data_IF_314515797115
#
_entry.id   IF_314515797115
#
_cell.length_a   1.000
_cell.length_b   1.000
_cell.length_c   1.000
_cell.angle_alpha   90.00
_cell.angle_beta   90.00
_cell.angle_gamma   90.00
#
_symmetry.space_group_name_H-M   'P 1'
#
loop_
_entity.id
_entity.type
_entity.pdbx_description
1 polymer ?
#
# COMPACT_ATOMS: atom_id res chain seq x y z
N UNK A 1 -41.60 -16.98 42.50
CA UNK A 1 -40.36 -17.10 41.81
C UNK A 1 -40.69 -15.93 40.63
N UNK A 2 -39.89 -15.29 39.85
CA UNK A 2 -39.71 -14.14 39.66
C UNK A 2 -39.60 -14.59 37.92
N UNK A 3 -40.40 -14.88 36.90
CA UNK A 3 -40.42 -14.99 35.76
C UNK A 3 -39.32 -13.86 34.84
N UNK A 4 -37.94 -14.95 34.17
CA UNK A 4 -36.95 -14.09 33.58
C UNK A 4 -37.47 -13.44 32.46
N UNK A 5 -36.94 -12.91 31.89
CA UNK A 5 -37.63 -11.75 31.20
C UNK A 5 -36.83 -12.21 29.87
N UNK A 6 -37.22 -12.47 28.43
CA UNK A 6 -36.22 -12.80 27.39
C UNK A 6 -35.05 -11.78 26.77
N UNK A 7 -33.70 -12.93 27.08
CA UNK A 7 -32.61 -12.31 26.26
C UNK A 7 -32.70 -11.62 24.90
N UNK A 8 -32.24 -10.31 24.62
CA UNK A 8 -32.39 -10.04 22.97
C UNK A 8 -31.20 -10.18 22.63
N UNK A 9 -31.55 -10.74 21.39
CA UNK A 9 -30.38 -11.28 20.52
C UNK A 9 -30.01 -10.19 20.21
N UNK A 10 -28.59 -10.07 20.00
CA UNK A 10 -27.77 -9.19 19.13
C UNK A 10 -27.87 -9.54 18.09
N UNK A 11 -28.61 -9.04 17.39
CA UNK A 11 -28.51 -8.66 15.54
C UNK A 11 -26.96 -8.73 15.37
N UNK A 12 -26.29 -9.57 14.49
CA UNK A 12 -25.48 -8.52 14.00
C UNK A 12 -25.78 -7.37 12.77
N UNK A 13 -25.46 -6.40 13.13
CA UNK A 13 -25.78 -5.24 12.00
C UNK A 13 -24.83 -5.50 10.64
N UNK A 14 -25.61 -5.74 9.50
CA UNK A 14 -26.01 -6.44 8.84
C UNK A 14 -26.24 -4.83 8.00
N UNK A 15 -25.48 -3.75 7.81
CA UNK A 15 -25.27 -2.82 7.07
C UNK A 15 -25.61 -3.48 5.75
N UNK A 16 -27.05 -3.16 5.41
CA UNK A 16 -27.16 -3.62 4.03
C UNK A 16 -25.99 -2.59 2.74
N UNK A 17 -26.02 -3.54 2.21
CA UNK A 17 -24.47 -2.71 1.05
C UNK A 17 -25.33 -1.68 0.17
N UNK A 18 -27.04 -1.45 0.20
CA UNK A 18 -27.67 -0.35 -0.73
C UNK A 18 -27.23 0.99 -0.39
N UNK A 19 -26.94 0.89 1.13
CA UNK A 19 -26.64 2.24 1.87
C UNK A 19 -25.26 2.82 2.10
N UNK A 20 -24.12 2.15 1.43
CA UNK A 20 -22.90 2.25 1.59
C UNK A 20 -22.80 3.76 0.06
N UNK A 21 -23.25 4.51 0.35
CA UNK A 21 -23.09 5.63 -0.60
C UNK A 21 -21.63 5.53 -1.26
N UNK A 22 -21.58 5.23 -2.17
CA UNK A 22 -19.93 5.26 -3.10
C UNK A 22 -19.46 6.71 -3.47
N UNK A 23 -19.20 7.46 -2.32
CA UNK A 23 -18.92 8.68 -2.21
C UNK A 23 -16.56 8.68 -2.66
N UNK A 24 -16.45 7.24 -2.70
CA UNK A 24 -15.27 7.13 -3.58
C UNK A 24 -14.77 6.87 -5.07
N UNK A 25 -15.79 7.23 -5.37
CA UNK A 25 -15.77 6.76 -6.76
C UNK A 25 -14.63 7.56 -7.50
N UNK A 26 -14.82 8.90 -7.28
CA UNK A 26 -13.70 10.07 -7.40
C UNK A 26 -12.41 10.04 -7.01
N UNK A 27 -12.53 9.37 -5.92
CA UNK A 27 -11.32 9.13 -4.77
C UNK A 27 -10.25 8.50 -5.92
N UNK A 28 -8.93 8.53 -6.05
CA UNK A 28 -7.99 7.84 -6.77
C UNK A 28 -8.33 6.74 -5.64
N UNK A 29 -7.82 5.33 -6.31
CA UNK A 29 -7.89 4.31 -5.53
C UNK A 29 -6.54 3.92 -5.49
N UNK A 30 -5.91 4.33 -3.71
CA UNK A 30 -4.92 4.52 -3.22
C UNK A 30 -4.45 5.76 -2.99
N UNK A 31 -5.43 6.45 -2.75
CA UNK A 31 -4.83 8.13 -2.36
C UNK A 31 -4.32 7.63 -0.98
N UNK A 32 -3.06 8.09 -0.36
CA UNK A 32 -2.14 7.78 0.48
C UNK A 32 -2.59 9.13 1.37
N UNK A 33 -3.45 9.65 1.23
CA UNK A 33 -3.69 10.72 2.37
C UNK A 33 -4.17 10.57 3.77
N UNK A 34 -3.52 10.67 4.96
CA UNK A 34 -3.52 9.59 6.02
C UNK A 34 -2.62 8.83 6.49
N UNK A 35 -1.85 8.63 5.42
CA UNK A 35 -0.71 7.20 5.67
C UNK A 35 0.19 7.62 6.17
N UNK A 36 1.07 8.89 6.65
CA UNK A 36 2.20 9.45 6.68
C UNK A 36 1.58 10.85 7.87
N UNK A 37 0.72 10.53 9.06
CA UNK A 37 0.40 12.03 10.00
C UNK A 37 1.08 12.75 10.47
N UNK A 38 2.24 12.27 11.07
CA UNK A 38 3.33 12.65 11.52
C UNK A 38 4.45 13.30 10.56
N UNK A 39 4.29 13.32 9.21
CA UNK A 39 5.82 13.48 8.49
C UNK A 39 6.86 12.96 8.70
N UNK A 40 7.13 11.51 9.22
CA UNK A 40 8.66 11.14 9.59
C UNK A 40 9.20 10.48 8.49
N UNK A 41 10.44 10.90 7.78
CA UNK A 41 11.02 10.76 6.73
C UNK A 41 11.62 9.32 7.37
N UNK A 42 11.36 8.89 7.98
CA UNK A 42 12.30 7.71 8.68
C UNK A 42 11.77 5.94 8.17
N UNK A 43 9.87 6.17 8.07
CA UNK A 43 8.74 4.98 8.26
C UNK A 43 8.16 4.86 6.64
N UNK A 44 9.19 4.82 5.49
CA UNK A 44 9.17 4.73 4.55
C UNK A 44 8.75 3.05 4.45
N UNK A 45 9.18 2.44 5.31
CA UNK A 45 8.65 0.65 4.96
C UNK A 45 7.39 0.83 5.71
N UNK A 46 7.63 1.06 6.89
CA UNK A 46 5.52 1.39 7.31
C UNK A 46 4.17 1.90 6.50
N UNK A 47 5.04 2.89 5.66
CA UNK A 47 4.03 3.77 4.53
C UNK A 47 3.63 2.97 3.63
N UNK A 48 5.03 1.75 3.56
CA UNK A 48 4.44 0.84 2.19
C UNK A 48 3.38 -0.13 2.65
N UNK A 49 3.19 -0.44 3.96
CA UNK A 49 2.51 -1.65 4.41
C UNK A 49 1.23 -0.48 4.78
N UNK A 50 1.22 0.20 5.11
CA UNK A 50 -0.21 1.48 5.25
C UNK A 50 -0.88 1.14 4.10
N UNK A 51 -0.64 1.98 2.73
CA UNK A 51 -0.88 1.90 1.36
C UNK A 51 -1.24 0.16 1.25
N UNK A 52 -0.36 -0.60 1.30
CA UNK A 52 -0.99 -1.67 0.98
C UNK A 52 -2.58 -2.46 1.59
N UNK A 53 -2.48 -2.21 2.91
CA UNK A 53 -3.61 -2.24 3.98
C UNK A 53 -4.83 -1.70 3.10
N UNK A 54 -4.34 -0.56 2.81
CA UNK A 54 -6.20 0.79 2.38
C UNK A 54 -6.33 -0.08 0.66
N UNK A 55 -5.17 -0.28 -0.09
CA UNK A 55 -5.67 -0.91 -1.37
C UNK A 55 -6.21 -2.59 -1.04
N UNK A 56 -5.75 -3.14 -0.16
CA UNK A 56 -6.20 -4.55 -0.37
C UNK A 56 -8.25 -4.54 0.40
N UNK A 57 -7.76 -3.60 0.96
CA UNK A 57 -9.03 -3.87 2.47
C UNK A 57 -10.09 -2.25 1.89
N UNK A 58 -9.67 -1.74 1.84
CA UNK A 58 -9.97 -0.10 1.65
C UNK A 58 -10.05 0.54 3.05
N UNK A 59 -9.24 0.29 4.18
CA UNK A 59 -9.63 0.57 5.19
C UNK A 59 -8.38 1.36 5.84
N UNK A 60 -9.12 2.82 6.06
CA UNK A 60 -7.93 4.09 6.67
C UNK A 60 -7.29 2.67 7.23
N UNK A 61 -5.34 3.43 7.09
CA UNK A 61 -4.47 2.86 7.70
C UNK A 61 -3.55 4.10 7.58
N UNK A 62 -2.95 4.41 8.71
CA UNK A 62 -1.59 5.23 9.16
C UNK A 62 -0.23 4.44 9.70
N UNK A 63 0.76 4.78 9.30
CA UNK A 63 2.02 4.36 9.37
C UNK A 63 2.23 5.04 10.72
N UNK A 64 2.84 4.00 11.83
CA UNK A 64 3.76 4.55 12.46
C UNK A 64 4.82 5.50 12.52
N UNK A 65 5.06 6.44 13.03
CA UNK A 65 6.68 7.31 12.63
C UNK A 65 7.68 6.65 13.24
N UNK A 66 9.07 6.67 12.84
CA UNK A 66 10.48 6.06 12.90
C UNK A 66 10.92 7.24 13.52
N UNK A 67 12.16 6.39 13.97
CA UNK A 67 13.66 7.75 14.40
C UNK A 67 14.61 6.97 13.50
N UNK A 68 14.55 5.36 12.94
CA UNK A 68 15.41 4.58 12.20
C UNK A 68 14.65 4.21 11.19
N UNK A 69 15.23 3.99 9.76
CA UNK A 69 14.98 3.19 9.08
C UNK A 69 14.87 1.44 9.18
N UNK A 70 13.79 0.72 8.58
CA UNK A 70 13.67 -0.05 8.85
C UNK A 70 14.80 -0.53 7.34
N UNK A 71 15.54 -1.79 7.40
CA UNK A 71 16.01 -2.39 6.29
C UNK A 71 14.95 -3.02 5.32
N UNK A 72 15.05 -2.80 3.82
CA UNK A 72 14.17 -2.93 2.55
C UNK A 72 14.34 -5.10 2.51
N UNK A 73 14.82 -5.43 3.33
CA UNK A 73 15.16 -6.97 3.04
C UNK A 73 13.70 -7.39 3.93
N UNK A 74 13.39 -6.65 5.23
CA UNK A 74 12.27 -6.70 6.13
C UNK A 74 10.89 -7.07 5.13
N UNK A 75 10.80 -6.48 4.38
CA UNK A 75 9.42 -6.04 3.37
C UNK A 75 9.39 -7.33 2.97
N UNK A 76 10.59 -8.38 2.09
CA UNK A 76 10.02 -9.81 2.11
C UNK A 76 9.51 -10.68 2.87
N UNK A 77 10.25 -10.83 3.97
CA UNK A 77 9.41 -11.05 5.25
C UNK A 77 8.20 -11.25 5.85
N UNK A 78 8.07 -9.71 5.92
CA UNK A 78 6.31 -9.18 6.02
C UNK A 78 5.30 -9.58 5.04
N UNK A 79 5.93 -9.35 3.75
CA UNK A 79 4.66 -9.89 2.72
C UNK A 79 4.91 -11.29 2.40
N UNK A 80 6.10 -11.95 2.77
CA UNK A 80 6.03 -13.82 2.31
C UNK A 80 6.29 -13.54 0.74
N UNK A 81 7.37 -12.77 0.46
CA UNK A 81 7.48 -12.28 -0.82
C UNK A 81 8.69 -12.22 -1.84
N UNK A 82 9.23 -12.27 -2.27
CA UNK A 82 10.95 -12.54 -3.01
C UNK A 82 11.17 -11.48 -3.42
N UNK A 83 11.72 -10.35 -3.33
CA UNK A 83 12.37 -10.00 -4.67
C UNK A 83 13.17 -9.87 -5.83
N UNK A 84 13.00 -9.26 -6.42
CA UNK A 84 13.64 -9.32 -8.10
C UNK A 84 14.84 -9.29 -7.80
N UNK A 85 15.72 -9.68 -8.52
CA UNK A 85 16.97 -8.95 -9.46
C UNK A 85 17.44 -7.29 -9.08
N UNK A 86 18.55 -6.86 -9.14
CA UNK A 86 18.46 -6.21 -9.77
C UNK A 86 17.66 -5.17 -11.50
N UNK A 87 16.50 -4.38 -11.51
CA UNK A 87 16.36 -4.31 -12.65
C UNK A 87 15.47 -2.70 -12.78
N UNK A 88 15.59 -2.68 -14.00
CA UNK A 88 15.10 -0.95 -14.94
C UNK A 88 13.50 -1.20 -14.60
N UNK A 89 13.57 0.18 -14.50
CA UNK A 89 12.26 0.48 -14.08
C UNK A 89 11.12 -0.26 -15.34
N UNK A 90 11.57 0.26 -16.60
CA UNK A 90 10.87 -0.70 -17.57
C UNK A 90 10.43 -2.10 -17.49
N UNK A 91 11.61 -2.76 -17.07
CA UNK A 91 11.22 -4.00 -16.64
C UNK A 91 10.20 -4.72 -15.53
N UNK A 92 10.71 -3.56 -14.46
CA UNK A 92 9.15 -3.50 -13.67
C UNK A 92 7.73 -3.75 -14.07
N UNK A 93 7.69 -2.43 -15.03
CA UNK A 93 6.48 -2.15 -15.81
C UNK A 93 5.81 -3.37 -16.32
N UNK A 94 6.50 -3.39 -17.46
CA UNK A 94 6.41 -4.98 -18.23
C UNK A 94 5.93 -5.72 -17.62
N UNK A 95 6.74 -6.23 -16.44
CA UNK A 95 6.35 -7.30 -15.42
C UNK A 95 5.00 -7.24 -14.76
N UNK A 96 4.60 -6.44 -14.17
CA UNK A 96 3.34 -5.91 -13.50
C UNK A 96 2.45 -5.81 -14.30
N UNK A 97 2.44 -5.32 -15.61
CA UNK A 97 1.36 -4.84 -16.67
C UNK A 97 1.10 -6.66 -17.08
N UNK A 98 2.10 -7.25 -17.28
CA UNK A 98 1.87 -8.72 -17.66
C UNK A 98 0.78 -9.06 -17.18
N UNK A 99 0.93 -9.29 -15.63
CA UNK A 99 -0.07 -9.71 -14.63
C UNK A 99 -1.29 -8.83 -14.90
N UNK A 100 -1.56 -8.15 -14.70
CA UNK A 100 -3.01 -7.49 -15.38
C UNK A 100 -3.00 -6.49 -14.26
N UNK A 101 -4.19 -6.12 -14.76
CA UNK A 101 -5.00 -5.12 -13.50
C UNK A 101 -5.35 -5.72 -11.81
N UNK A 102 -4.97 -4.87 -11.04
CA UNK A 102 -5.31 -5.01 -9.72
C UNK A 102 -3.75 -5.79 -9.13
N UNK A 103 -2.93 -5.90 -10.21
CA UNK A 103 -1.26 -6.43 -9.52
C UNK A 103 -1.07 -5.15 -8.32
N UNK A 104 -0.67 -5.56 -7.64
CA UNK A 104 0.49 -4.84 -6.40
C UNK A 104 1.26 -5.00 -6.14
N UNK A 105 2.20 -4.56 -6.21
CA UNK A 105 3.91 -4.69 -5.68
C UNK A 105 4.24 -3.50 -4.80
N UNK A 106 5.27 -4.35 -3.95
CA UNK A 106 6.49 -3.04 -3.69
C UNK A 106 7.57 -2.81 -4.81
N UNK A 107 7.83 -1.47 -4.09
CA UNK A 107 9.27 -1.22 -5.14
C UNK A 107 10.61 -1.15 -4.12
N UNK A 108 11.66 -0.84 -4.41
CA UNK A 108 13.02 -0.37 -3.51
C UNK A 108 13.58 -0.20 -4.95
N UNK A 109 13.96 1.11 -4.31
CA UNK A 109 14.95 2.51 -5.45
C UNK A 109 16.02 2.67 -4.60
N UNK A 110 17.14 2.98 -4.91
CA UNK A 110 18.54 3.55 -4.00
C UNK A 110 19.70 3.63 -5.79
N UNK A 111 20.27 4.97 -4.84
CA UNK A 111 21.34 5.72 -5.82
C UNK A 111 23.10 4.70 -4.86
N UNK A 112 22.57 4.24 -4.60
CA UNK A 112 23.97 3.21 -3.46
C UNK A 112 24.15 4.30 -2.01
N UNK A 113 23.19 5.78 -1.87
CA UNK A 113 23.74 5.94 -0.95
C UNK A 113 22.59 5.90 0.13
N UNK A 114 21.27 6.72 -0.65
CA UNK A 114 20.02 6.37 -0.08
C UNK A 114 18.94 5.59 -0.71
N UNK A 115 17.80 4.95 0.06
CA UNK A 115 17.01 4.30 -0.58
C UNK A 115 15.71 5.01 -0.07
N UNK A 116 14.66 4.51 -1.14
CA UNK A 116 13.44 4.34 -0.79
C UNK A 116 12.40 3.96 -1.38
N UNK A 117 11.52 3.47 -0.91
CA UNK A 117 9.89 1.90 -0.77
C UNK A 117 8.72 2.92 -1.54
N UNK A 118 8.25 2.35 -1.98
CA UNK A 118 6.70 2.65 -2.99
C UNK A 118 5.99 1.22 -2.45
N UNK A 119 4.65 1.57 -2.69
CA UNK A 119 3.65 0.61 -3.74
C UNK A 119 3.47 0.97 -4.71
N UNK A 120 3.30 -0.32 -6.17
CA UNK A 120 2.80 -0.14 -7.09
C UNK A 120 1.47 -0.88 -7.42
N UNK A 121 0.47 -0.30 -8.12
CA UNK A 121 -1.01 -0.96 -8.67
C UNK A 121 -0.99 -1.14 -10.14
N UNK A 122 -1.52 -1.98 -10.43
CA UNK A 122 -1.57 -1.76 -12.03
C UNK A 122 -2.90 -1.60 -12.35
N UNK A 123 -3.53 -0.46 -13.11
CA UNK A 123 -4.91 -0.48 -13.21
C UNK A 123 -4.99 0.53 -14.47
N UNK A 124 -6.01 -0.11 -15.51
CA UNK A 124 -6.07 0.44 -16.69
C UNK A 124 -4.38 -0.05 -17.75
N UNK A 125 -4.35 -0.87 -17.15
CA UNK A 125 -3.07 -1.25 -17.94
C UNK A 125 -1.69 -0.50 -17.93
N UNK A 126 -1.68 0.33 -16.80
CA UNK A 126 -0.86 1.07 -16.99
C UNK A 126 -0.69 0.88 -14.82
N UNK A 127 0.90 1.17 -14.60
CA UNK A 127 1.38 1.06 -13.18
C UNK A 127 1.35 2.26 -12.82
N UNK A 128 0.88 2.54 -11.69
CA UNK A 128 0.63 3.59 -11.00
C UNK A 128 1.52 3.39 -9.35
N UNK A 129 1.76 4.34 -9.11
CA UNK A 129 3.25 4.14 -8.50
C UNK A 129 2.76 5.11 -7.15
N UNK A 130 2.80 4.81 -5.43
CA UNK A 130 2.01 5.38 -4.51
C UNK A 130 3.32 5.71 -3.59
N UNK A 131 3.54 7.02 -3.38
CA UNK A 131 4.85 7.19 -2.51
C UNK A 131 3.70 7.80 -0.78
N UNK A 132 3.59 6.32 0.17
CA UNK A 132 3.20 6.55 1.30
C UNK A 132 3.59 7.70 2.30
N UNK A 133 4.55 8.41 1.97
CA UNK A 133 5.41 9.20 2.88
C UNK A 133 5.14 10.43 2.92
N UNK A 134 5.21 10.83 1.32
CA UNK A 134 4.76 12.07 1.10
C UNK A 134 3.81 12.25 0.70
N UNK A 135 2.50 11.01 0.80
CA UNK A 135 1.32 11.06 0.51
C UNK A 135 0.90 11.23 -0.80
N UNK A 136 1.60 11.20 -2.04
CA UNK A 136 1.15 11.66 -3.32
C UNK A 136 1.26 10.25 -4.24
N UNK A 137 1.08 10.94 -5.44
CA UNK A 137 1.75 9.94 -6.86
C UNK A 137 3.72 9.71 -6.66
N UNK A 138 3.66 8.25 -6.28
CA UNK A 138 5.14 8.15 -6.32
C UNK A 138 5.92 8.14 -7.80
N UNK A 139 5.50 8.76 -8.73
CA UNK A 139 5.86 8.78 -10.10
C UNK A 139 7.21 9.84 -10.07
N UNK A 140 6.96 11.10 -9.04
CA UNK A 140 7.16 12.77 -9.03
C UNK A 140 9.06 11.95 -8.45
N UNK A 141 8.72 11.09 -8.09
CA UNK A 141 10.30 10.84 -7.21
C UNK A 141 11.00 9.32 -7.53
N UNK A 142 10.41 9.10 -8.38
CA UNK A 142 10.86 7.67 -9.01
C UNK A 142 11.99 7.59 -10.05
N UNK A 143 12.22 8.80 -10.83
CA UNK A 143 13.23 8.94 -11.36
C UNK A 143 14.54 9.69 -11.17
N UNK A 144 14.72 9.90 -9.65
CA UNK A 144 16.33 10.38 -8.91
C UNK A 144 16.36 8.80 -8.69
N UNK A 145 16.41 7.66 -8.80
CA UNK A 145 17.21 6.70 -8.77
C UNK A 145 17.76 5.94 -9.75
N UNK A 146 18.86 4.78 -9.50
CA UNK A 146 19.46 4.16 -10.58
C UNK A 146 19.31 2.34 -10.53
N UNK A 147 19.23 2.14 -9.20
CA UNK A 147 19.26 0.72 -9.43
C UNK A 147 17.87 0.42 -8.60
N UNK A 148 16.87 -0.41 -9.38
CA UNK A 148 15.53 -1.01 -8.72
C UNK A 148 15.30 -2.25 -8.34
N UNK A 149 14.82 -2.87 -7.47
CA UNK A 149 14.17 -4.36 -7.46
C UNK A 149 12.86 -3.95 -6.88
N UNK A 150 11.88 -4.99 -6.99
CA UNK A 150 10.73 -4.88 -7.14
C UNK A 150 10.02 -7.07 -6.40
N UNK A 151 8.54 -6.36 -5.53
CA UNK A 151 8.37 -7.82 -5.32
C UNK A 151 6.92 -7.64 -5.43
N UNK A 152 5.84 -8.56 -5.85
CA UNK A 152 4.75 -8.85 -6.28
C UNK A 152 4.12 -9.23 -5.23
N UNK A 153 3.00 -8.79 -4.52
CA UNK A 153 2.54 -8.96 -3.37
C UNK A 153 1.61 -9.68 -3.73
N UNK A 154 1.07 -10.91 -2.63
CA UNK A 154 -0.14 -11.60 -2.74
C UNK A 154 -1.61 -10.71 -1.90
#
# INVERSE_FOLDING_TARGET
>A
MPKAKPVSVIQPRRQTLENFKRTDANNPAGSAKGVNPTGSMQNCTNCVFAVDNILKTGNKTSALPRSTPVPFNQLEKMYGTKLSGWVSKSQIENSLISKGNGTRAVIYGTDGVTGHVWNAVVQKGKVNYIDGQIQKGGEVNFTTFKHFQFGVLP
#
